data_IF_569065761609
#
_entry.id   IF_569065761609
#
_cell.length_a   1.000
_cell.length_b   1.000
_cell.length_c   1.000
_cell.angle_alpha   90.00
_cell.angle_beta   90.00
_cell.angle_gamma   90.00
#
_symmetry.space_group_name_H-M   'P 1'
#
loop_
_entity.id
_entity.type
_entity.pdbx_description
1 polymer ?
#
# COMPACT_ATOMS: atom_id res chain seq x y z
N UNK A 1 -18.43 2.31 -36.76
CA UNK A 1 -17.72 3.10 -35.89
C UNK A 1 -19.10 3.08 -34.78
N UNK A 2 -18.90 2.08 -33.74
CA UNK A 2 -19.89 1.67 -32.62
C UNK A 2 -18.99 2.22 -31.28
N UNK A 3 -19.79 2.94 -30.80
CA UNK A 3 -19.00 3.20 -28.77
C UNK A 3 -19.12 2.28 -28.14
N UNK A 4 -18.20 1.27 -27.78
CA UNK A 4 -17.77 0.63 -26.45
C UNK A 4 -18.59 1.46 -25.45
N UNK A 5 -18.90 0.79 -24.12
CA UNK A 5 -19.64 1.29 -23.14
C UNK A 5 -18.29 1.33 -22.42
N UNK A 6 -17.94 2.02 -21.59
CA UNK A 6 -17.27 1.90 -20.75
C UNK A 6 -17.15 1.15 -19.09
N UNK A 7 -18.71 0.47 -19.31
CA UNK A 7 -18.98 -0.09 -17.84
C UNK A 7 -19.10 -1.69 -17.96
N UNK A 8 -18.56 -2.22 -18.65
CA UNK A 8 -18.64 -3.81 -19.16
C UNK A 8 -17.35 -4.62 -18.37
N UNK A 9 -16.68 -3.85 -17.79
CA UNK A 9 -15.30 -3.91 -17.19
C UNK A 9 -15.43 -4.50 -15.59
N UNK A 10 -15.97 -4.25 -15.04
CA UNK A 10 -16.33 -4.41 -13.29
C UNK A 10 -16.85 -5.77 -12.64
N UNK A 11 -17.00 -6.47 -13.57
CA UNK A 11 -18.06 -7.28 -12.81
C UNK A 11 -17.50 -8.64 -13.43
N UNK A 12 -16.24 -9.27 -13.06
CA UNK A 12 -15.79 -10.20 -13.14
C UNK A 12 -14.54 -10.91 -12.40
N UNK A 13 -14.13 -11.04 -11.19
CA UNK A 13 -13.31 -11.61 -10.56
C UNK A 13 -13.50 -11.38 -9.40
N UNK A 14 -14.45 -11.70 -8.69
CA UNK A 14 -14.79 -12.44 -7.23
C UNK A 14 -13.73 -13.05 -7.09
N UNK A 15 -12.74 -12.88 -6.59
CA UNK A 15 -11.65 -14.25 -6.05
C UNK A 15 -11.51 -13.79 -4.57
N UNK A 16 -12.51 -14.68 -3.54
CA UNK A 16 -13.29 -14.29 -2.28
C UNK A 16 -11.60 -15.00 -1.52
N UNK A 17 -10.51 -14.29 -1.77
CA UNK A 17 -9.45 -14.29 -0.17
C UNK A 17 -9.00 -13.16 0.01
N UNK A 18 -9.51 -12.07 0.27
CA UNK A 18 -9.46 -10.87 1.06
C UNK A 18 -10.40 -10.07 1.60
N UNK A 19 -11.21 -10.20 2.24
CA UNK A 19 -12.33 -9.06 2.61
C UNK A 19 -11.95 -7.57 2.91
N UNK A 20 -11.03 -7.00 2.12
CA UNK A 20 -11.02 -5.59 2.12
C UNK A 20 -10.92 -5.28 1.38
N UNK A 21 -11.79 -4.09 0.99
CA UNK A 21 -12.45 -3.29 0.18
C UNK A 21 -11.25 -2.16 0.30
N UNK A 22 -10.30 -2.32 -0.64
CA UNK A 22 -9.31 -1.16 -0.87
C UNK A 22 -9.86 0.55 -0.45
N UNK A 23 -10.96 0.67 -1.92
CA UNK A 23 -11.71 2.02 -2.23
C UNK A 23 -12.05 2.65 -1.25
N UNK A 24 -12.77 1.46 0.23
CA UNK A 24 -13.25 2.16 1.34
C UNK A 24 -12.43 2.01 2.59
N UNK A 25 -11.43 0.83 2.40
CA UNK A 25 -10.72 1.04 3.55
C UNK A 25 -9.69 1.91 3.84
N UNK A 26 -9.20 2.80 2.72
CA UNK A 26 -8.23 3.36 2.54
C UNK A 26 -8.27 4.91 2.84
N UNK A 27 -9.38 5.28 2.42
CA UNK A 27 -9.59 6.43 3.20
C UNK A 27 -10.23 6.73 4.66
N UNK A 28 -10.85 5.65 5.12
CA UNK A 28 -11.32 5.01 6.85
C UNK A 28 -9.43 5.34 7.19
N UNK A 29 -8.50 4.42 6.91
CA UNK A 29 -7.62 4.42 7.68
C UNK A 29 -6.38 5.67 7.90
N UNK A 30 -6.54 6.60 6.61
CA UNK A 30 -6.28 7.45 6.47
C UNK A 30 -6.24 8.75 7.45
N UNK A 31 -8.24 9.14 7.60
CA UNK A 31 -8.83 9.42 8.83
C UNK A 31 -8.22 9.03 10.00
N UNK A 32 -8.23 8.28 10.36
CA UNK A 32 -7.77 7.34 11.52
C UNK A 32 -6.18 7.61 11.89
N UNK A 33 -5.54 7.54 10.71
CA UNK A 33 -4.12 8.45 11.19
C UNK A 33 -3.99 10.08 11.21
N UNK A 34 -5.11 10.74 10.44
CA UNK A 34 -4.70 11.69 10.54
C UNK A 34 -5.37 12.34 12.16
N UNK A 35 -6.25 11.87 12.53
CA UNK A 35 -6.74 11.74 13.97
C UNK A 35 -5.45 11.37 15.14
N UNK A 36 -4.69 10.39 14.75
CA UNK A 36 -4.04 10.45 15.93
C UNK A 36 -3.85 8.69 16.52
N UNK A 37 -5.20 8.58 15.58
CA UNK A 37 -5.30 6.92 16.02
C UNK A 37 -4.90 5.89 15.97
N UNK A 38 -3.88 5.99 14.48
CA UNK A 38 -2.83 4.76 13.93
C UNK A 38 -1.93 5.05 13.04
N UNK A 39 -0.80 5.35 14.04
CA UNK A 39 0.44 5.82 13.46
C UNK A 39 1.37 4.57 12.57
N UNK A 40 0.65 4.68 11.36
CA UNK A 40 1.14 3.58 10.79
C UNK A 40 2.99 3.99 10.34
N UNK A 41 3.63 5.42 10.31
CA UNK A 41 4.54 5.88 10.31
C UNK A 41 5.46 5.33 11.31
N UNK A 42 5.51 4.90 12.50
CA UNK A 42 6.27 4.00 13.57
C UNK A 42 6.36 2.92 12.93
N UNK A 43 5.55 2.06 11.89
CA UNK A 43 5.61 0.90 11.80
C UNK A 43 6.58 0.87 10.52
N UNK A 44 6.59 1.68 9.62
CA UNK A 44 7.30 1.97 8.22
C UNK A 44 8.76 2.23 8.40
N UNK A 45 9.57 1.35 7.53
CA UNK A 45 11.05 2.14 7.82
C UNK A 45 11.26 2.24 6.11
N UNK A 46 11.67 3.41 5.53
CA UNK A 46 11.61 3.73 4.21
C UNK A 46 13.18 3.42 4.24
N UNK A 47 13.74 3.36 2.61
CA UNK A 47 15.02 2.58 2.47
C UNK A 47 14.86 3.28 1.26
N UNK A 48 16.06 3.84 0.23
CA UNK A 48 16.20 4.60 -1.34
C UNK A 48 16.32 2.81 -1.83
N UNK A 49 16.28 2.88 -2.80
CA UNK A 49 16.13 1.72 -3.73
C UNK A 49 17.09 0.85 -3.76
N UNK A 50 18.36 1.24 -4.25
CA UNK A 50 20.07 1.39 -3.73
C UNK A 50 19.75 0.05 -2.82
N UNK A 51 18.95 0.45 -1.59
CA UNK A 51 19.18 -0.66 -0.33
C UNK A 51 18.36 -1.96 0.06
N UNK A 52 18.26 -1.94 -1.52
CA UNK A 52 16.58 -3.21 -1.33
C UNK A 52 17.10 -4.54 -0.57
N UNK A 53 18.58 -4.84 -1.08
CA UNK A 53 18.64 -5.98 -0.33
C UNK A 53 19.19 -6.01 1.62
N UNK A 54 19.26 -4.67 1.94
CA UNK A 54 19.05 -4.20 3.36
C UNK A 54 17.44 -4.34 3.69
N UNK A 55 17.08 -3.41 3.23
CA UNK A 55 15.27 -3.26 3.22
C UNK A 55 14.96 -4.61 3.32
N UNK A 56 15.32 -5.35 2.71
CA UNK A 56 14.85 -6.95 2.47
C UNK A 56 15.40 -7.57 3.83
N UNK A 57 16.41 -7.91 3.95
CA UNK A 57 17.18 -8.48 5.20
C UNK A 57 16.72 -7.99 6.82
N UNK A 58 16.23 -6.42 6.73
CA UNK A 58 15.65 -6.11 8.22
C UNK A 58 14.13 -6.55 8.42
N UNK A 59 13.43 -7.02 6.88
CA UNK A 59 12.46 -7.10 7.00
C UNK A 59 12.33 -8.98 7.49
N UNK A 60 13.51 -9.20 7.11
CA UNK A 60 13.60 -11.24 7.33
C UNK A 60 13.75 -11.35 8.55
N UNK A 61 14.63 -10.04 9.78
CA UNK A 61 14.81 -10.41 10.96
C UNK A 61 14.22 -9.73 11.97
N UNK A 62 13.04 -9.07 11.25
CA UNK A 62 11.87 -8.76 12.52
C UNK A 62 12.65 -7.72 12.06
N UNK A 63 13.60 -6.93 11.82
CA UNK A 63 14.09 -4.78 12.47
C UNK A 63 13.05 -4.41 11.67
N UNK A 64 12.43 -4.64 10.86
CA UNK A 64 11.54 -3.72 10.44
C UNK A 64 9.93 -4.43 10.07
N UNK A 65 9.02 -3.46 10.63
CA UNK A 65 7.58 -4.29 10.37
C UNK A 65 7.40 -3.88 9.02
N UNK A 66 7.28 -3.30 8.88
CA UNK A 66 6.98 -2.71 6.81
C UNK A 66 8.09 -1.88 6.39
N UNK A 67 8.96 -2.16 5.36
CA UNK A 67 10.18 -2.19 4.69
C UNK A 67 9.08 -1.36 3.41
N UNK A 68 9.62 0.09 3.03
CA UNK A 68 9.17 0.62 2.00
C UNK A 68 10.30 1.46 1.40
N UNK A 69 10.37 0.77 0.04
CA UNK A 69 11.09 1.20 -1.21
C UNK A 69 10.91 2.94 -1.34
N UNK A 70 11.29 3.69 -1.36
CA UNK A 70 11.95 4.83 -2.13
C UNK A 70 11.90 4.94 -3.79
N UNK A 71 11.07 5.14 -5.03
CA UNK A 71 11.69 4.94 -6.11
C UNK A 71 11.94 6.15 -6.92
N UNK A 72 13.06 6.57 -6.60
CA UNK A 72 13.31 8.31 -7.40
C UNK A 72 13.31 9.01 -6.67
N UNK A 73 13.14 10.41 -7.10
CA UNK A 73 12.91 11.26 -5.63
C UNK A 73 11.43 11.53 -5.56
N UNK A 74 10.82 10.78 -4.68
CA UNK A 74 9.69 10.77 -4.08
C UNK A 74 9.82 11.48 -2.42
N UNK A 75 9.77 13.06 -2.37
CA UNK A 75 9.48 13.73 -1.46
C UNK A 75 8.13 13.19 -0.72
N UNK A 76 8.12 12.71 0.68
CA UNK A 76 6.96 12.16 1.13
C UNK A 76 6.23 13.60 2.10
#
# INVERSE_FOLDING_TARGET
MIRISKNSFKNELHGNYSSCVPQEFIPKLIKMYQNGQFPFDKLIKTYPFEEINQAVEDSEKGRTIKSVLRIGEYNA
#
